data_IF_194659786847
#
_entry.id   IF_194659786847
#
_cell.length_a   1.000
_cell.length_b   1.000
_cell.length_c   1.000
_cell.angle_alpha   90.00
_cell.angle_beta   90.00
_cell.angle_gamma   90.00
#
_symmetry.space_group_name_H-M   'P 1'
#
loop_
_entity.id
_entity.type
_entity.pdbx_description
1 polymer ?
#
# COMPACT_ATOMS: atom_id res chain seq x y z
N UNK A 1 3.83 -2.35 -25.37
CA UNK A 1 3.00 -1.51 -24.08
C UNK A 1 1.32 -1.39 -24.04
N UNK A 2 1.23 -1.94 -22.69
CA UNK A 2 -0.32 -2.02 -22.21
C UNK A 2 -1.20 -0.90 -21.73
N UNK A 3 -1.87 -0.18 -22.36
CA UNK A 3 -2.52 0.80 -22.00
C UNK A 3 -4.33 0.80 -21.92
N UNK A 4 -4.84 1.27 -20.66
CA UNK A 4 -6.16 1.47 -20.46
C UNK A 4 -6.70 2.66 -20.92
N UNK A 5 -7.97 2.27 -22.13
CA UNK A 5 -8.38 3.46 -23.12
C UNK A 5 -10.02 3.23 -22.44
N UNK A 6 -10.85 3.92 -22.08
CA UNK A 6 -12.45 3.95 -21.73
C UNK A 6 -12.39 2.44 -21.11
N UNK A 7 -12.02 2.07 -20.29
CA UNK A 7 -11.63 0.85 -19.25
C UNK A 7 -11.20 -0.31 -20.37
N UNK A 8 -10.67 -0.54 -21.68
CA UNK A 8 -10.51 -1.52 -22.31
C UNK A 8 -8.97 -2.08 -22.45
N UNK A 9 -8.20 -2.60 -21.99
CA UNK A 9 -6.73 -2.83 -22.65
C UNK A 9 -6.39 -2.87 -23.96
N UNK A 10 -5.60 -2.32 -24.62
CA UNK A 10 -5.25 -2.11 -25.67
C UNK A 10 -3.83 -2.28 -25.84
N UNK A 11 -2.62 -3.28 -26.73
CA UNK A 11 -1.82 -3.46 -26.48
C UNK A 11 -1.06 -2.50 -28.41
N UNK A 12 0.41 -1.35 -27.44
CA UNK A 12 0.67 -0.75 -28.61
C UNK A 12 1.85 -0.49 -29.28
N UNK A 13 2.20 -0.52 -29.95
CA UNK A 13 3.80 -0.81 -30.50
C UNK A 13 4.90 0.38 -29.66
N UNK A 14 5.82 0.04 -28.87
CA UNK A 14 6.96 1.33 -28.63
C UNK A 14 7.29 2.23 -29.83
N UNK A 15 6.53 3.81 -29.29
CA UNK A 15 6.98 4.97 -29.86
C UNK A 15 5.68 5.23 -30.70
N UNK A 16 4.30 4.74 -29.89
CA UNK A 16 2.34 4.64 -30.53
C UNK A 16 2.40 6.06 -29.89
N UNK A 17 1.19 6.68 -30.61
CA UNK A 17 0.91 8.45 -30.27
C UNK A 17 -0.20 8.03 -29.51
N UNK A 18 -1.13 9.32 -29.02
CA UNK A 18 -2.53 9.38 -28.63
C UNK A 18 -3.10 8.92 -29.58
N UNK A 19 -2.84 9.86 -30.56
CA UNK A 19 -4.19 9.21 -31.82
C UNK A 19 -3.97 8.09 -32.09
N UNK A 20 -2.51 7.19 -32.13
CA UNK A 20 -2.76 5.66 -32.00
C UNK A 20 -3.60 4.64 -31.32
N UNK A 21 -3.60 5.47 -29.63
CA UNK A 21 -4.40 4.57 -28.30
C UNK A 21 -5.89 4.91 -28.35
N UNK A 22 -6.09 6.48 -29.01
CA UNK A 22 -7.61 6.98 -28.86
C UNK A 22 -8.63 6.33 -30.26
N UNK A 23 -7.77 5.38 -31.58
CA UNK A 23 -8.27 4.66 -32.33
C UNK A 23 -9.41 4.42 -32.19
N UNK A 24 -10.36 3.95 -32.92
CA UNK A 24 -12.13 3.80 -32.66
C UNK A 24 -12.46 3.93 -31.48
N UNK A 25 -12.13 4.45 -30.64
CA UNK A 25 -13.22 5.51 -29.42
C UNK A 25 -13.94 6.45 -30.10
N UNK A 26 -15.04 6.67 -29.30
CA UNK A 26 -16.01 7.90 -29.82
C UNK A 26 -15.19 8.98 -29.30
N UNK A 27 -15.27 10.00 -30.27
CA UNK A 27 -14.24 11.17 -30.71
C UNK A 27 -15.51 12.30 -31.35
N UNK A 28 -15.39 13.55 -30.17
CA UNK A 28 -16.02 14.66 -30.42
C UNK A 28 -14.94 15.68 -30.77
N UNK A 29 -15.45 16.41 -31.79
CA UNK A 29 -14.63 17.23 -32.39
C UNK A 29 -13.90 18.34 -31.34
N UNK A 30 -13.09 19.12 -31.03
CA UNK A 30 -12.88 19.33 -29.52
C UNK A 30 -13.00 18.95 -28.13
N UNK A 31 -13.08 17.46 -27.73
CA UNK A 31 -13.28 17.51 -26.67
C UNK A 31 -11.03 17.06 -26.38
N UNK A 32 -11.27 16.81 -24.73
CA UNK A 32 -10.17 16.52 -24.44
C UNK A 32 -9.91 15.68 -24.18
N UNK A 33 -8.57 15.08 -24.11
CA UNK A 33 -7.90 13.57 -23.69
C UNK A 33 -7.02 13.49 -22.24
N UNK A 34 -7.76 13.15 -21.37
CA UNK A 34 -7.02 13.16 -20.10
C UNK A 34 -6.19 11.68 -20.05
N UNK A 35 -4.64 12.12 -19.74
CA UNK A 35 -4.06 10.87 -19.43
C UNK A 35 -3.63 10.54 -17.96
N UNK A 36 -3.64 10.02 -17.38
CA UNK A 36 -3.65 9.28 -15.99
C UNK A 36 -2.31 8.16 -16.11
N UNK A 37 -1.58 7.99 -15.13
CA UNK A 37 -0.57 7.02 -14.85
C UNK A 37 -1.22 6.22 -14.27
N UNK A 38 -0.77 4.64 -14.50
CA UNK A 38 -1.51 3.68 -13.87
C UNK A 38 -1.12 3.96 -12.05
N UNK A 39 -2.35 3.92 -11.13
CA UNK A 39 -2.05 3.66 -9.79
C UNK A 39 -1.02 2.51 -9.56
N UNK A 40 -0.88 1.49 -10.20
CA UNK A 40 -0.32 0.10 -9.69
C UNK A 40 1.05 0.47 -10.06
N UNK A 41 1.35 1.06 -11.01
CA UNK A 41 2.73 1.58 -10.94
C UNK A 41 3.41 2.55 -10.06
N UNK A 42 2.52 3.28 -9.31
CA UNK A 42 3.05 4.74 -8.71
C UNK A 42 3.41 3.59 -7.38
N UNK A 43 2.46 2.84 -6.85
CA UNK A 43 3.09 2.08 -5.39
C UNK A 43 4.06 1.12 -5.64
N UNK A 44 4.52 0.91 -6.60
CA UNK A 44 5.62 0.10 -6.75
C UNK A 44 6.86 1.20 -6.33
N UNK A 45 7.01 2.18 -6.95
CA UNK A 45 7.72 3.13 -6.77
C UNK A 45 7.71 4.33 -5.54
N UNK A 46 6.69 4.17 -4.98
CA UNK A 46 6.82 4.89 -3.68
C UNK A 46 7.07 4.34 -2.38
N UNK A 47 7.57 4.64 -0.87
CA UNK A 47 7.49 4.20 0.15
C UNK A 47 6.86 4.98 1.45
N UNK A 48 6.09 6.03 0.18
CA UNK A 48 5.43 6.38 1.67
C UNK A 48 3.77 6.04 0.92
N UNK A 49 3.17 5.14 2.27
CA UNK A 49 1.57 4.91 1.99
C UNK A 49 0.88 5.25 3.32
N UNK A 50 -0.59 5.46 2.41
CA UNK A 50 -1.30 6.74 3.20
C UNK A 50 -2.30 5.13 3.65
N UNK A 51 -2.54 5.06 5.31
CA UNK A 51 -3.46 4.29 6.43
C UNK A 51 -4.83 5.24 6.42
N UNK A 52 -5.72 4.97 6.05
CA UNK A 52 -7.37 5.42 6.16
C UNK A 52 -7.71 4.80 6.99
N UNK A 53 -8.25 5.85 8.46
CA UNK A 53 -9.18 5.02 9.29
C UNK A 53 -10.10 5.74 9.05
N UNK A 54 -11.53 5.59 9.96
CA UNK A 54 -12.45 6.27 10.05
C UNK A 54 -12.34 7.71 11.20
N UNK A 55 -10.85 7.85 11.53
CA UNK A 55 -10.62 9.10 12.57
C UNK A 55 -10.24 10.22 11.68
N UNK A 56 -9.71 9.48 10.54
CA UNK A 56 -8.67 10.29 9.55
C UNK A 56 -7.61 9.50 8.64
N UNK A 57 -6.67 10.01 8.42
CA UNK A 57 -6.13 9.40 7.25
C UNK A 57 -4.22 9.87 7.64
N UNK A 58 -3.20 8.51 7.87
CA UNK A 58 -1.92 9.71 7.87
C UNK A 58 -1.05 8.62 6.93
N UNK A 59 0.23 9.74 6.75
CA UNK A 59 0.73 9.04 5.84
C UNK A 59 2.38 8.00 6.66
N UNK A 60 2.55 6.87 6.40
CA UNK A 60 3.53 6.16 6.63
C UNK A 60 4.66 6.04 5.65
N UNK A 61 5.93 6.40 6.17
CA UNK A 61 6.87 6.48 5.18
C UNK A 61 7.70 4.94 5.96
N UNK A 62 8.08 3.92 4.75
CA UNK A 62 8.88 2.74 5.06
C UNK A 62 10.37 3.34 5.30
N UNK A 63 11.21 3.05 5.78
CA UNK A 63 12.31 2.17 5.78
C UNK A 63 13.00 1.40 4.72
N UNK A 64 14.65 1.30 4.86
CA UNK A 64 14.89 0.57 3.99
C UNK A 64 15.64 -0.85 4.48
N UNK A 65 14.18 -1.62 5.39
CA UNK A 65 14.91 -2.78 6.12
C UNK A 65 13.90 -3.79 5.38
N UNK A 66 14.66 -4.78 5.05
CA UNK A 66 13.93 -6.30 4.72
C UNK A 66 12.66 -6.28 5.23
N UNK A 67 11.93 -5.67 6.63
CA UNK A 67 10.61 -6.05 7.11
C UNK A 67 9.92 -5.40 5.74
N UNK A 68 10.10 -3.61 5.55
CA UNK A 68 9.40 -2.84 4.98
C UNK A 68 9.46 -3.30 3.52
N UNK A 69 10.17 -4.03 2.40
CA UNK A 69 10.47 -5.25 1.49
C UNK A 69 8.91 -5.89 1.78
N UNK A 70 9.06 -6.62 2.48
CA UNK A 70 8.14 -7.70 2.96
C UNK A 70 6.83 -7.23 3.15
N UNK A 71 7.03 -5.60 3.92
CA UNK A 71 5.38 -4.70 3.85
C UNK A 71 4.40 -4.25 2.25
N UNK A 72 5.94 -3.96 1.93
CA UNK A 72 5.67 -3.47 0.50
C UNK A 72 4.81 -4.19 -0.61
N UNK A 73 5.66 -5.46 -0.63
CA UNK A 73 5.53 -6.62 -1.34
C UNK A 73 4.35 -7.35 -1.15
N UNK A 74 4.03 -7.70 -0.20
CA UNK A 74 3.02 -8.50 -0.21
C UNK A 74 2.29 -7.95 1.42
N UNK A 75 2.55 -7.26 2.19
CA UNK A 75 1.43 -7.01 3.21
C UNK A 75 0.17 -6.07 2.93
N UNK A 76 0.35 -5.11 2.15
CA UNK A 76 -0.84 -3.75 1.66
C UNK A 76 -2.34 -4.46 1.40
N UNK A 77 -2.60 -5.93 0.76
CA UNK A 77 -3.74 -5.93 0.77
C UNK A 77 -4.40 -7.23 1.69
N UNK A 78 -3.55 -7.29 3.08
CA UNK A 78 -4.07 -7.94 4.09
C UNK A 78 -4.39 -6.97 5.39
N UNK A 79 -4.06 -5.73 5.18
CA UNK A 79 -4.70 -4.68 5.72
C UNK A 79 -5.91 -3.98 5.34
N UNK A 80 -6.30 -4.32 4.95
CA UNK A 80 -7.67 -3.80 4.04
C UNK A 80 -9.01 -4.73 5.27
N UNK A 81 -9.95 -3.16 5.76
CA UNK A 81 -10.72 -3.96 6.61
C UNK A 81 -10.26 -4.23 8.37
N UNK A 82 -9.22 -3.95 8.70
CA UNK A 82 -8.83 -4.17 10.01
C UNK A 82 -8.61 -3.24 10.84
N UNK A 83 -9.47 -3.80 12.26
CA UNK A 83 -9.95 -2.62 12.92
C UNK A 83 -8.81 -2.39 14.46
N UNK A 84 -8.75 -1.22 14.77
CA UNK A 84 -7.58 -1.50 15.88
C UNK A 84 -8.03 -2.33 16.74
N UNK A 85 -7.60 -2.78 17.44
CA UNK A 85 -7.54 -4.03 18.76
C UNK A 85 -6.94 -3.42 19.93
N UNK A 86 -5.83 -3.27 19.89
CA UNK A 86 -5.83 -2.15 21.52
C UNK A 86 -5.21 -0.63 21.29
N UNK A 87 -5.54 0.06 21.92
CA UNK A 87 -4.99 1.49 21.75
C UNK A 87 -4.90 2.21 23.05
N UNK A 88 -3.62 2.16 23.30
CA UNK A 88 -3.23 2.60 24.86
C UNK A 88 -2.44 4.00 24.48
N UNK A 89 -2.42 4.52 25.77
CA UNK A 89 -1.10 5.52 25.51
C UNK A 89 -0.03 5.49 24.73
N UNK A 90 1.02 4.50 25.29
CA UNK A 90 1.85 4.20 24.48
C UNK A 90 1.75 3.55 22.94
N UNK A 91 1.11 2.32 22.78
CA UNK A 91 0.41 1.86 21.63
C UNK A 91 -0.68 1.92 20.76
N UNK A 92 -0.71 1.79 19.45
CA UNK A 92 -2.07 1.79 18.61
C UNK A 92 -1.54 0.52 18.11
N UNK A 93 -2.58 -0.54 17.84
CA UNK A 93 -2.10 -2.04 17.36
C UNK A 93 -3.73 -2.20 16.33
N UNK A 94 -3.23 -2.65 14.82
CA UNK A 94 -4.06 -2.80 13.92
C UNK A 94 -3.99 -4.59 13.71
N UNK A 95 -5.45 -4.52 13.42
CA UNK A 95 -4.99 -6.61 13.05
C UNK A 95 -6.12 -7.17 14.04
N UNK A 96 -5.73 -8.41 14.03
CA UNK A 96 -5.01 -8.74 13.45
C UNK A 96 -5.10 -9.77 12.14
N UNK A 97 -3.65 -10.12 11.09
CA UNK A 97 -3.59 -10.43 10.20
C UNK A 97 -2.67 -11.95 9.84
N UNK A 98 -2.63 -12.39 9.17
CA UNK A 98 -1.74 -13.47 9.20
C UNK A 98 -0.26 -13.33 8.42
N UNK A 99 0.81 -13.44 8.52
CA UNK A 99 1.93 -13.48 8.12
C UNK A 99 3.31 -14.40 8.15
N UNK A 100 3.73 -14.51 6.90
CA UNK A 100 5.19 -15.35 7.12
C UNK A 100 6.49 -15.21 7.94
N UNK A 101 6.47 -14.20 9.08
CA UNK A 101 7.25 -13.67 9.52
C UNK A 101 7.63 -14.53 10.67
N UNK A 102 8.98 -15.30 11.08
CA UNK A 102 9.61 -15.63 11.75
C UNK A 102 9.37 -15.02 13.46
N UNK A 103 9.57 -16.05 13.84
CA UNK A 103 9.28 -15.87 15.33
C UNK A 103 10.46 -14.96 16.19
N UNK A 104 10.39 -13.97 16.30
CA UNK A 104 11.24 -13.21 17.28
C UNK A 104 11.14 -13.11 18.86
N UNK A 105 12.33 -13.50 19.60
CA UNK A 105 11.84 -12.35 20.99
C UNK A 105 12.54 -11.94 21.38
N UNK A 106 13.50 -11.09 21.00
CA UNK A 106 14.00 -9.75 20.75
C UNK A 106 13.16 -8.62 21.84
N UNK A 107 14.34 -7.96 22.35
CA UNK A 107 13.73 -6.99 23.01
C UNK A 107 14.11 -5.47 21.91
N UNK A 108 13.38 -4.50 21.72
CA UNK A 108 13.42 -3.54 20.71
C UNK A 108 12.69 -2.15 21.77
N UNK A 109 13.32 -1.14 21.07
CA UNK A 109 12.94 -0.13 21.98
C UNK A 109 12.62 0.93 20.62
N UNK A 110 11.33 1.57 20.82
CA UNK A 110 10.81 2.59 19.44
C UNK A 110 10.70 4.05 19.86
N UNK A 111 10.68 4.90 18.69
CA UNK A 111 10.12 5.98 19.18
C UNK A 111 8.55 6.46 18.99
N UNK A 112 8.49 7.59 19.87
CA UNK A 112 7.15 7.56 18.85
C UNK A 112 6.86 8.09 17.65
N UNK A 113 5.88 7.43 17.28
CA UNK A 113 5.21 7.13 15.74
C UNK A 113 6.05 6.11 14.82
N UNK A 114 7.08 5.63 15.27
CA UNK A 114 7.87 4.31 14.98
C UNK A 114 6.63 3.14 14.75
N UNK A 115 6.80 3.18 13.47
CA UNK A 115 5.45 1.61 13.18
C UNK A 115 6.63 0.23 13.48
N UNK A 116 5.85 -1.00 13.79
CA UNK A 116 6.83 -2.00 13.52
C UNK A 116 5.73 -3.08 13.42
N UNK A 117 5.58 -4.52 13.50
CA UNK A 117 4.86 -5.57 13.01
C UNK A 117 5.17 -6.68 14.38
N UNK A 118 4.24 -6.94 15.10
CA UNK A 118 4.69 -7.54 16.54
C UNK A 118 3.59 -9.17 16.22
N UNK A 119 3.79 -10.40 16.54
CA UNK A 119 3.66 -11.67 16.42
C UNK A 119 2.85 -11.86 18.01
N UNK A 120 1.38 -11.44 18.45
CA UNK A 120 0.48 -11.73 19.47
C UNK A 120 0.87 -13.73 19.78
N UNK A 121 1.34 -13.50 21.08
CA UNK A 121 1.55 -14.94 21.31
C UNK A 121 3.04 -15.05 21.03
N UNK A 122 3.48 -14.83 19.70
CA UNK A 122 4.39 -15.89 19.24
C UNK A 122 4.12 -16.37 18.20
N UNK A 123 2.48 -15.94 17.50
CA UNK A 123 2.26 -16.30 16.73
C UNK A 123 1.60 -15.78 15.17
N UNK A 124 2.38 -16.22 13.57
CA UNK A 124 2.76 -15.87 12.65
C UNK A 124 1.06 -15.63 12.00
N UNK A 125 0.06 -16.40 12.32
CA UNK A 125 -1.05 -16.19 12.14
C UNK A 125 -2.14 -14.94 12.87
N UNK A 126 -1.40 -14.42 14.22
CA UNK A 126 -1.60 -13.49 14.75
C UNK A 126 -0.78 -12.41 14.93
N UNK A 127 -0.64 -11.40 13.61
CA UNK A 127 0.82 -10.59 13.04
C UNK A 127 -0.62 -9.05 13.85
N UNK A 128 0.01 -8.21 14.42
CA UNK A 128 -0.48 -6.88 14.56
C UNK A 128 0.70 -5.62 13.58
N UNK A 129 -0.01 -4.83 13.11
CA UNK A 129 0.67 -3.55 12.59
C UNK A 129 0.62 -2.90 13.82
N UNK A 130 1.95 -2.28 14.49
CA UNK A 130 2.08 -1.19 15.92
C UNK A 130 2.70 0.43 15.58
N UNK A 131 1.99 0.90 16.10
CA UNK A 131 2.19 2.48 15.86
C UNK A 131 2.92 2.45 17.72
N UNK A 132 4.13 3.27 17.70
CA UNK A 132 4.43 3.85 18.69
C UNK A 132 4.02 4.78 19.50
N UNK A 133 3.19 5.56 20.33
CA UNK A 133 2.47 6.68 20.58
C UNK A 133 3.42 7.61 21.79
N UNK A 134 4.27 7.01 22.56
CA UNK A 134 5.24 7.85 23.95
C UNK A 134 6.45 7.54 23.50
#
# INVERSE_FOLDING_TARGET
MKVIVNGKEKDLKAGSTLKAAVAGEPYVKGGLVSVRLSEKKVVTETRDFELVTDAGTMVMRLDDSPLAEKWRSGMLGLTSGISSRWVTHDIAAFGSFPTDLEVDRGTYRYKMYECFLALGGFDSNTTYMMIARD
#
